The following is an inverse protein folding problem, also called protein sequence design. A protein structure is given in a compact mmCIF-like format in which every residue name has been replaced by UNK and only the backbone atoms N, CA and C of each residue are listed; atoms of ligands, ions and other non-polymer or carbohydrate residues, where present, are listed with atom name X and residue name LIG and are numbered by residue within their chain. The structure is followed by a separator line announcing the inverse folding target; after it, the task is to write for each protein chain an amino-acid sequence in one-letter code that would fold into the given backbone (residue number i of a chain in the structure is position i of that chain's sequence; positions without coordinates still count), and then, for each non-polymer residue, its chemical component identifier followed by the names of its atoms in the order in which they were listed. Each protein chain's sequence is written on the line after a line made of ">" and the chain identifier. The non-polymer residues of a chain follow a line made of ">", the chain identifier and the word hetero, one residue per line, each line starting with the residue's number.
data_IF_993741993754
#
_entry.id   IF_993741993754
#
_cell.length_a   1.000
_cell.length_b   1.000
_cell.length_c   1.000
_cell.angle_alpha   90.00
_cell.angle_beta   90.00
_cell.angle_gamma   90.00
#
_symmetry.space_group_name_H-M   'P 1'
#
loop_
_entity.id
_entity.type
_entity.pdbx_description
1 polymer ?
#
# COMPACT_ATOMS: atom_id res chain seq x y z
N UNK A 1 55.25 49.49 -0.51
CA UNK A 1 55.61 49.80 1.25
C UNK A 1 54.50 50.83 1.47
N UNK A 2 53.61 50.41 2.46
CA UNK A 2 53.46 50.17 3.87
C UNK A 2 52.12 49.01 4.38
N UNK A 3 52.11 48.09 4.33
CA UNK A 3 51.53 47.21 5.88
C UNK A 3 51.50 47.95 7.53
N UNK A 4 50.86 47.73 8.07
CA UNK A 4 49.87 46.83 8.27
C UNK A 4 49.19 46.56 9.73
N UNK A 5 48.04 45.28 9.24
CA UNK A 5 47.66 44.58 10.58
C UNK A 5 46.77 45.48 12.07
N UNK A 6 45.42 45.03 11.65
CA UNK A 6 45.10 44.85 12.99
C UNK A 6 43.39 44.41 12.80
N UNK A 7 42.98 43.19 13.83
CA UNK A 7 41.63 42.61 14.18
C UNK A 7 40.86 41.81 13.00
N UNK A 8 41.16 40.45 13.27
CA UNK A 8 40.72 39.80 14.38
C UNK A 8 39.62 40.25 14.43
N UNK A 9 38.06 39.66 14.11
CA UNK A 9 36.97 39.00 14.93
C UNK A 9 36.11 38.41 13.51
N UNK A 10 36.75 37.01 13.81
CA UNK A 10 35.12 36.49 14.27
C UNK A 10 34.20 36.28 13.66
N UNK A 11 33.36 35.75 12.62
CA UNK A 11 31.81 35.38 12.08
C UNK A 11 32.06 34.03 11.72
N UNK A 12 31.84 33.14 13.15
CA UNK A 12 31.61 31.87 12.27
C UNK A 12 30.33 31.53 11.15
N UNK A 13 30.35 31.93 10.24
CA UNK A 13 29.01 31.00 9.36
C UNK A 13 28.65 29.84 9.10
N UNK A 14 28.07 29.76 10.26
CA UNK A 14 27.19 27.87 10.15
C UNK A 14 26.06 28.60 9.01
N UNK A 15 26.18 28.02 7.32
CA UNK A 15 25.59 27.92 6.53
C UNK A 15 26.08 26.95 6.21
N UNK A 16 25.41 25.53 6.48
CA UNK A 16 25.06 24.66 4.92
C UNK A 16 24.86 23.50 5.90
N UNK A 17 24.11 22.99 6.16
CA UNK A 17 23.29 21.97 6.16
C UNK A 17 22.41 21.81 4.68
N UNK A 18 23.08 20.85 3.77
CA UNK A 18 22.67 20.12 2.71
C UNK A 18 21.28 19.63 2.81
N UNK A 19 20.37 19.88 1.95
CA UNK A 19 18.42 19.20 2.05
C UNK A 19 19.30 18.31 1.54
N UNK A 20 19.64 16.99 2.20
CA UNK A 20 19.81 15.71 2.00
C UNK A 20 18.33 14.73 1.77
N UNK A 21 17.95 14.53 0.64
CA UNK A 21 17.12 13.68 0.06
C UNK A 21 17.20 12.63 1.10
N UNK A 22 15.58 12.38 1.49
CA UNK A 22 15.10 11.03 2.36
C UNK A 22 15.87 9.91 1.94
N UNK A 23 16.02 9.26 3.22
CA UNK A 23 16.02 7.73 2.97
C UNK A 23 15.00 7.41 4.06
N UNK A 24 13.79 6.90 3.34
CA UNK A 24 12.46 6.48 3.50
C UNK A 24 13.04 5.35 4.93
N UNK A 25 12.82 5.76 6.29
CA UNK A 25 13.17 4.96 7.22
C UNK A 25 12.61 3.72 6.57
N UNK A 26 13.43 2.03 6.91
CA UNK A 26 12.78 0.81 6.86
C UNK A 26 11.77 0.43 7.76
N UNK A 27 10.39 0.96 8.25
CA UNK A 27 9.69 0.64 9.12
C UNK A 27 9.08 -0.62 8.65
N UNK A 28 9.38 -1.46 9.59
CA UNK A 28 8.88 -2.51 9.62
C UNK A 28 7.42 -2.73 10.11
N UNK A 29 6.67 -2.54 9.50
CA UNK A 29 5.07 -2.17 9.76
C UNK A 29 4.84 -3.14 9.24
N UNK A 30 4.55 -4.32 10.18
CA UNK A 30 3.19 -5.13 10.46
C UNK A 30 2.29 -4.16 10.78
N UNK A 31 1.37 -3.99 10.50
CA UNK A 31 0.02 -3.34 10.65
C UNK A 31 -0.38 -2.11 9.61
N UNK A 32 -1.50 -2.18 8.85
CA UNK A 32 -2.49 -1.60 8.07
C UNK A 32 -2.87 -2.47 6.94
N UNK A 33 -3.39 -3.55 6.71
CA UNK A 33 -3.53 -3.97 5.52
C UNK A 33 -4.95 -3.87 5.16
N UNK A 34 -5.44 -3.15 5.54
CA UNK A 34 -7.17 -2.47 4.48
C UNK A 34 -6.82 -2.22 3.60
N UNK A 35 -7.16 -2.95 2.33
CA UNK A 35 -6.96 -2.78 0.44
C UNK A 35 -7.72 -3.12 0.05
N UNK A 36 -8.12 -2.67 -1.34
CA UNK A 36 -9.28 -2.65 -2.30
C UNK A 36 -8.16 -3.23 -3.54
N UNK A 37 -8.50 -3.79 -4.26
CA UNK A 37 -7.77 -3.91 -5.70
C UNK A 37 -9.03 -4.79 -6.41
N UNK A 38 -8.70 -4.21 -7.74
CA UNK A 38 -9.66 -4.44 -9.04
C UNK A 38 -8.80 -5.08 -10.29
N UNK A 39 -9.78 -6.09 -10.84
CA UNK A 39 -8.88 -6.99 -12.11
C UNK A 39 -10.10 -6.99 -12.82
N UNK A 40 -10.20 -7.16 -14.66
CA UNK A 40 -11.17 -8.32 -15.18
C UNK A 40 -11.49 -9.03 -14.91
N UNK A 41 -13.03 -9.30 -15.19
CA UNK A 41 -13.66 -10.70 -14.37
C UNK A 41 -13.71 -11.47 -15.96
N UNK A 42 -14.78 -10.61 -16.98
CA UNK A 42 -14.65 -11.24 -17.80
C UNK A 42 -15.82 -10.31 -18.89
N UNK A 43 -16.81 -10.86 -19.05
CA UNK A 43 -17.62 -9.83 -20.16
C UNK A 43 -19.51 -10.43 -19.98
N UNK A 44 -20.33 -9.89 -20.54
CA UNK A 44 -21.64 -10.55 -20.35
C UNK A 44 -22.50 -9.21 -21.46
N UNK A 45 -22.71 -10.02 -22.06
CA UNK A 45 -23.53 -8.89 -23.52
C UNK A 45 -22.53 -7.89 -23.88
N UNK A 46 -21.57 -8.14 -23.56
CA UNK A 46 -20.89 -7.09 -24.16
C UNK A 46 -20.43 -6.08 -23.19
N UNK A 47 -20.70 -6.19 -21.69
CA UNK A 47 -20.44 -4.66 -20.49
C UNK A 47 -18.87 -5.93 -19.95
N UNK A 48 -18.20 -4.95 -19.95
CA UNK A 48 -17.15 -5.47 -18.46
C UNK A 48 -17.90 -6.03 -17.42
N UNK A 49 -17.08 -6.86 -17.01
CA UNK A 49 -17.33 -7.18 -15.16
C UNK A 49 -15.82 -7.57 -14.81
N UNK A 50 -16.19 -6.67 -13.39
CA UNK A 50 -14.76 -6.56 -12.49
C UNK A 50 -15.25 -7.12 -11.35
N UNK A 51 -13.79 -7.67 -11.22
CA UNK A 51 -13.68 -8.22 -10.03
C UNK A 51 -13.15 -7.48 -8.84
N UNK A 52 -13.83 -6.90 -8.02
CA UNK A 52 -13.08 -6.16 -6.54
C UNK A 52 -12.71 -7.56 -5.50
N UNK A 53 -11.48 -7.34 -4.96
CA UNK A 53 -10.51 -7.61 -3.75
C UNK A 53 -10.29 -7.08 -2.86
N UNK A 54 -11.30 -7.22 -1.72
CA UNK A 54 -11.59 -6.48 -0.49
C UNK A 54 -10.88 -7.28 0.61
N UNK A 55 -9.38 -6.47 0.99
CA UNK A 55 -8.47 -7.48 2.82
C UNK A 55 -9.09 -6.32 3.69
N UNK A 56 -9.30 -7.13 4.82
CA UNK A 56 -9.34 -6.09 6.26
C UNK A 56 -7.89 -6.43 6.91
N UNK A 57 -7.95 -5.72 7.98
CA UNK A 57 -6.91 -5.64 8.86
C UNK A 57 -6.40 -6.87 9.66
N UNK A 58 -7.12 -7.78 9.01
CA UNK A 58 -7.07 -9.25 10.07
C UNK A 58 -6.79 -10.42 8.61
N UNK A 59 -6.60 -9.80 7.44
CA UNK A 59 -6.07 -10.87 6.58
C UNK A 59 -7.38 -11.55 5.96
N UNK A 60 -8.30 -11.01 6.21
CA UNK A 60 -10.03 -11.71 5.62
C UNK A 60 -9.98 -11.24 4.15
N UNK A 61 -10.02 -12.14 3.16
CA UNK A 61 -10.21 -11.40 1.85
C UNK A 61 -11.37 -11.59 1.14
N UNK A 62 -12.61 -10.89 0.48
CA UNK A 62 -13.70 -11.03 -0.23
C UNK A 62 -13.22 -11.05 -1.50
N UNK A 63 -13.64 -11.38 -2.54
CA UNK A 63 -14.15 -11.50 -4.04
C UNK A 63 -14.97 -11.10 -4.67
N UNK A 64 -15.56 -9.82 -4.97
CA UNK A 64 -16.85 -9.65 -5.62
C UNK A 64 -16.91 -9.03 -7.17
N UNK A 65 -17.86 -9.43 -7.71
CA UNK A 65 -18.35 -8.97 -8.68
C UNK A 65 -19.13 -7.58 -8.97
N UNK A 66 -18.84 -6.99 -9.59
CA UNK A 66 -20.15 -6.06 -10.49
C UNK A 66 -21.48 -5.98 -11.06
N UNK A 67 -21.19 -7.26 -11.56
CA UNK A 67 -22.82 -8.15 -12.15
C UNK A 67 -22.71 -8.91 -10.66
N UNK A 68 -23.94 -8.63 -10.58
CA UNK A 68 -24.97 -8.81 -9.46
C UNK A 68 -24.75 -8.51 -7.93
N UNK A 69 -23.67 -8.12 -7.96
CA UNK A 69 -22.63 -8.52 -6.42
C UNK A 69 -22.29 -9.64 -5.99
N UNK A 70 -22.07 -10.64 -6.93
CA UNK A 70 -21.94 -11.93 -6.34
C UNK A 70 -20.18 -12.17 -6.13
N UNK A 71 -20.52 -13.08 -4.66
CA UNK A 71 -19.03 -13.26 -3.85
C UNK A 71 -18.70 -14.67 -4.74
N UNK A 72 -17.50 -14.27 -4.99
CA UNK A 72 -16.44 -15.26 -5.98
C UNK A 72 -15.72 -16.04 -5.60
N UNK A 73 -15.27 -15.52 -3.94
CA UNK A 73 -14.29 -16.26 -2.98
C UNK A 73 -14.44 -15.38 -1.68
N UNK A 74 -14.47 -16.18 -0.67
CA UNK A 74 -14.08 -15.95 0.57
C UNK A 74 -12.94 -16.53 1.51
N UNK A 75 -11.92 -15.53 1.61
CA UNK A 75 -10.89 -16.39 2.44
C UNK A 75 -10.37 -15.62 3.65
N UNK A 76 -10.99 -16.68 5.05
CA UNK A 76 -10.90 -16.26 6.30
C UNK A 76 -10.59 -17.81 6.86
N UNK A 77 -9.99 -17.51 7.98
CA UNK A 77 -9.35 -18.43 8.93
C UNK A 77 -10.22 -19.33 9.84
N UNK A 78 -9.82 -20.58 9.93
CA UNK A 78 -10.21 -21.56 10.78
C UNK A 78 -10.25 -21.31 12.33
N UNK A 79 -11.08 -22.39 13.03
CA UNK A 79 -10.29 -21.94 14.27
C UNK A 79 -8.88 -22.04 14.67
N UNK A 80 -8.03 -22.93 13.96
CA UNK A 80 -6.76 -22.93 14.17
C UNK A 80 -5.48 -21.91 13.37
N UNK A 81 -6.54 -20.98 12.30
CA UNK A 81 -6.03 -19.99 12.17
C UNK A 81 -5.54 -20.29 10.62
N UNK A 82 -5.89 -21.07 10.34
CA UNK A 82 -5.45 -22.05 8.71
C UNK A 82 -6.42 -20.97 8.20
N UNK A 83 -5.74 -20.60 6.84
CA UNK A 83 -6.90 -19.40 5.76
C UNK A 83 -7.50 -20.58 4.42
N UNK A 84 -8.32 -20.44 4.60
CA UNK A 84 -8.88 -21.09 3.47
C UNK A 84 -10.28 -20.01 3.02
N UNK A 85 -10.80 -20.95 1.66
CA UNK A 85 -11.65 -20.37 1.00
C UNK A 85 -13.29 -20.87 1.53
N UNK A 86 -14.01 -20.47 1.66
CA UNK A 86 -15.51 -20.81 2.69
C UNK A 86 -16.49 -20.70 1.74
N UNK A 87 -16.50 -20.06 0.65
CA UNK A 87 -17.59 -19.34 -0.05
C UNK A 87 -17.40 -21.20 -1.46
N UNK A 88 -18.51 -21.27 -2.44
CA UNK A 88 -18.83 -21.92 -3.66
C UNK A 88 -18.82 -20.85 -4.51
N UNK A 89 -18.14 -20.86 -5.58
CA UNK A 89 -17.79 -19.63 -6.68
C UNK A 89 -17.44 -20.49 -7.62
N UNK A 90 -17.00 -19.67 -9.27
CA UNK A 90 -17.12 -19.95 -9.98
C UNK A 90 -15.39 -19.21 -10.49
N UNK A 91 -14.71 -19.77 -11.01
CA UNK A 91 -13.69 -18.55 -11.50
C UNK A 91 -13.84 -17.89 -12.54
N UNK A 92 -14.50 -18.15 -13.41
CA UNK A 92 -15.00 -17.17 -14.68
C UNK A 92 -16.56 -16.57 -14.96
N UNK A 93 -16.82 -15.52 -15.48
CA UNK A 93 -18.46 -15.60 -15.85
C UNK A 93 -18.19 -15.25 -17.65
#
# INVERSE_FOLDING_TARGET
>A
MKTPHFFLISALALTACDRAESPKTTESAMAETTAISEEPFGSVDGKEVTLYTLTNANGVQAKITNYGGTIVSMIAPDRDGKMGDVSLGFDKV
#
